data_IF_892113548946
#
_entry.id   IF_892113548946
#
_cell.length_a   1.000
_cell.length_b   1.000
_cell.length_c   1.000
_cell.angle_alpha   90.00
_cell.angle_beta   90.00
_cell.angle_gamma   90.00
#
_symmetry.space_group_name_H-M   'P 1'
#
loop_
_entity.id
_entity.type
_entity.pdbx_description
1 polymer ?
#
# COMPACT_ATOMS: atom_id res chain seq x y z
N UNK A 1 -24.66 -24.41 -25.20
CA UNK A 1 -24.47 -23.06 -25.56
C UNK A 1 -24.26 -22.31 -24.59
N UNK A 2 -23.06 -22.31 -24.78
CA UNK A 2 -22.43 -22.29 -23.26
C UNK A 2 -22.65 -20.50 -22.92
N UNK A 3 -23.26 -19.97 -21.68
CA UNK A 3 -23.45 -18.40 -21.37
C UNK A 3 -22.25 -17.55 -21.67
N UNK A 4 -22.11 -16.52 -22.10
CA UNK A 4 -21.18 -15.43 -22.42
C UNK A 4 -20.73 -15.14 -20.91
N UNK A 5 -21.60 -14.90 -20.39
CA UNK A 5 -21.71 -14.48 -18.90
C UNK A 5 -20.84 -15.58 -18.02
N UNK A 6 -21.15 -16.31 -18.03
CA UNK A 6 -20.56 -17.57 -17.73
C UNK A 6 -19.46 -18.18 -17.46
N UNK A 7 -18.58 -17.72 -18.71
CA UNK A 7 -17.36 -17.73 -19.27
C UNK A 7 -16.54 -16.69 -18.93
N UNK A 8 -17.01 -15.18 -19.01
CA UNK A 8 -16.29 -13.93 -18.52
C UNK A 8 -16.05 -14.13 -16.98
N UNK A 9 -17.26 -14.91 -16.35
CA UNK A 9 -17.38 -15.05 -14.48
C UNK A 9 -16.11 -16.33 -14.84
N UNK A 10 -15.72 -17.39 -15.47
CA UNK A 10 -14.87 -18.29 -14.88
C UNK A 10 -13.50 -17.45 -15.47
N UNK A 11 -13.55 -16.69 -16.52
CA UNK A 11 -11.87 -16.17 -16.71
C UNK A 11 -11.43 -14.99 -16.04
N UNK A 12 -12.15 -13.65 -15.05
CA UNK A 12 -12.32 -13.51 -14.06
C UNK A 12 -12.09 -13.96 -12.85
N UNK A 13 -12.60 -15.49 -12.64
CA UNK A 13 -12.02 -15.97 -11.39
C UNK A 13 -10.73 -16.42 -11.49
N UNK A 14 -10.42 -16.84 -12.53
CA UNK A 14 -8.89 -17.40 -13.06
C UNK A 14 -7.75 -16.52 -12.84
N UNK A 15 -8.44 -15.28 -13.40
CA UNK A 15 -7.32 -14.24 -13.29
C UNK A 15 -7.19 -13.70 -12.09
N UNK A 16 -8.25 -13.28 -10.72
CA UNK A 16 -8.16 -13.59 -9.25
C UNK A 16 -7.36 -14.44 -8.65
N UNK A 17 -7.64 -15.66 -9.20
CA UNK A 17 -6.68 -16.78 -8.50
C UNK A 17 -5.04 -16.33 -9.24
N UNK A 18 -4.78 -16.29 -10.00
CA UNK A 18 -3.32 -16.08 -10.62
C UNK A 18 -2.96 -14.87 -9.86
N UNK A 19 -3.38 -14.05 -9.55
CA UNK A 19 -3.43 -12.75 -9.24
C UNK A 19 -2.95 -12.97 -7.47
N UNK A 20 -3.96 -13.94 -6.68
CA UNK A 20 -3.16 -14.16 -5.53
C UNK A 20 -2.72 -14.97 -5.51
N UNK A 21 -1.91 -16.13 -6.20
CA UNK A 21 -0.67 -16.70 -6.39
C UNK A 21 0.14 -15.74 -6.28
N UNK A 22 0.75 -15.07 -7.96
CA UNK A 22 1.27 -14.52 -7.87
C UNK A 22 2.14 -13.25 -6.34
N UNK A 23 0.99 -12.84 -6.03
CA UNK A 23 1.24 -11.58 -4.83
C UNK A 23 1.36 -12.93 -3.61
N UNK A 24 1.28 -14.07 -2.95
CA UNK A 24 1.34 -14.71 -2.07
C UNK A 24 2.94 -14.59 -1.74
N UNK A 25 3.82 -15.25 -2.42
CA UNK A 25 5.41 -15.03 -1.96
C UNK A 25 5.78 -13.51 -1.20
N UNK A 26 5.05 -12.51 -2.03
CA UNK A 26 5.41 -11.24 -1.75
C UNK A 26 5.12 -11.10 -0.46
N UNK A 27 3.67 -11.27 0.07
CA UNK A 27 3.27 -11.18 1.40
C UNK A 27 3.88 -12.01 2.35
N UNK A 28 4.14 -13.25 2.45
CA UNK A 28 5.23 -14.39 3.03
C UNK A 28 6.65 -13.65 3.32
N UNK A 29 6.96 -12.68 2.67
CA UNK A 29 8.14 -12.06 2.67
C UNK A 29 8.27 -11.09 3.94
N UNK A 30 7.00 -10.47 3.45
CA UNK A 30 6.98 -9.47 5.10
C UNK A 30 6.80 -10.58 6.53
N UNK A 31 6.53 -11.41 6.39
CA UNK A 31 6.30 -12.32 7.21
C UNK A 31 7.74 -13.10 8.34
N UNK A 32 8.84 -13.66 7.42
CA UNK A 32 9.82 -13.76 7.52
C UNK A 32 11.07 -13.08 8.57
N UNK A 33 10.99 -13.44 9.86
CA UNK A 33 11.76 -12.95 10.81
C UNK A 33 13.10 -12.90 10.91
N UNK A 34 14.37 -13.86 9.74
CA UNK A 34 15.09 -14.27 9.82
C UNK A 34 15.61 -12.94 8.72
N UNK A 35 16.38 -11.91 9.02
CA UNK A 35 17.15 -10.64 7.84
C UNK A 35 17.51 -11.13 6.44
N UNK A 36 18.54 -12.04 6.80
CA UNK A 36 19.54 -12.89 5.53
C UNK A 36 18.58 -13.80 4.66
N UNK A 37 17.12 -13.88 4.86
CA UNK A 37 16.44 -14.88 3.81
C UNK A 37 15.38 -13.96 3.51
N UNK A 38 15.57 -12.86 4.12
CA UNK A 38 14.27 -11.65 3.88
C UNK A 38 14.97 -11.27 2.49
N UNK A 39 16.62 -11.04 2.73
CA UNK A 39 17.05 -9.91 1.94
C UNK A 39 17.08 -11.00 0.48
N UNK A 40 17.42 -12.47 0.85
CA UNK A 40 17.83 -12.91 -0.79
C UNK A 40 16.33 -12.84 -1.34
N UNK A 41 15.68 -13.21 -0.61
CA UNK A 41 13.91 -13.11 -0.85
C UNK A 41 13.85 -12.00 -1.73
N UNK A 42 14.34 -10.40 -1.53
CA UNK A 42 14.03 -9.10 -2.02
C UNK A 42 14.57 -8.92 -3.29
N UNK A 43 15.88 -9.60 -3.33
CA UNK A 43 17.15 -9.74 -4.20
C UNK A 43 16.10 -10.42 -5.69
N UNK A 44 15.91 -11.50 -4.88
CA UNK A 44 15.03 -12.35 -6.95
C UNK A 44 13.73 -12.34 -6.66
N UNK A 45 12.86 -12.16 -6.46
CA UNK A 45 11.41 -11.91 -6.70
C UNK A 45 11.37 -10.55 -7.79
N UNK A 46 12.22 -9.64 -7.64
CA UNK A 46 12.25 -8.18 -9.06
C UNK A 46 11.85 -9.14 -10.46
N UNK A 47 13.17 -10.38 -9.98
CA UNK A 47 13.18 -11.36 -11.22
C UNK A 47 12.65 -11.90 -12.02
N UNK A 48 11.38 -12.29 -11.14
CA UNK A 48 10.05 -12.66 -11.98
C UNK A 48 9.03 -11.66 -12.30
N UNK A 49 8.82 -10.74 -11.62
CA UNK A 49 7.88 -9.71 -12.42
C UNK A 49 7.31 -9.78 -13.16
N UNK A 50 8.40 -9.67 -14.54
CA UNK A 50 7.86 -9.31 -16.04
C UNK A 50 7.42 -11.13 -16.41
N UNK A 51 7.45 -12.43 -15.79
CA UNK A 51 6.70 -13.45 -15.92
C UNK A 51 5.83 -13.81 -15.27
N UNK A 52 4.51 -12.66 -14.49
CA UNK A 52 3.57 -12.63 -14.02
C UNK A 52 2.44 -12.92 -14.54
N UNK A 53 1.64 -13.61 -14.44
CA UNK A 53 0.46 -13.97 -15.95
C UNK A 53 -0.24 -12.62 -16.16
N UNK A 54 -0.23 -12.09 -15.13
CA UNK A 54 -1.60 -11.07 -14.92
C UNK A 54 -0.84 -9.91 -15.31
N UNK A 55 -1.47 -9.15 -16.11
CA UNK A 55 -1.24 -7.85 -16.89
C UNK A 55 -0.52 -6.62 -16.15
N UNK A 56 -1.31 -6.45 -15.35
CA UNK A 56 -1.62 -5.31 -13.86
C UNK A 56 -0.72 -5.50 -12.82
N UNK A 57 0.14 -6.91 -12.71
CA UNK A 57 0.74 -7.25 -11.56
C UNK A 57 2.71 -6.88 -12.80
N UNK A 58 2.44 -7.61 -14.02
CA UNK A 58 3.88 -7.23 -14.36
C UNK A 58 3.85 -5.39 -14.83
N UNK A 59 2.87 -5.14 -14.57
CA UNK A 59 3.41 -3.52 -14.45
C UNK A 59 3.05 -2.94 -12.74
N UNK A 60 3.11 -3.66 -12.09
CA UNK A 60 3.42 -3.23 -11.12
C UNK A 60 5.19 -3.86 -10.49
N UNK A 61 5.14 -4.44 -10.87
CA UNK A 61 6.78 -5.40 -11.50
C UNK A 61 7.28 -4.42 -11.77
N UNK A 62 7.44 -3.80 -12.94
CA UNK A 62 8.10 -2.70 -13.37
C UNK A 62 8.48 -1.70 -12.24
N UNK A 63 7.18 -0.89 -11.74
CA UNK A 63 7.27 0.06 -10.94
C UNK A 63 8.35 -0.01 -9.84
N UNK A 64 8.04 -1.92 -9.32
CA UNK A 64 8.83 -2.09 -8.22
C UNK A 64 10.80 -2.63 -8.63
N UNK A 65 10.49 -2.54 -9.95
CA UNK A 65 12.10 -2.58 -10.29
C UNK A 65 12.81 -1.50 -10.72
N UNK A 66 11.85 -0.55 -10.74
CA UNK A 66 12.29 0.87 -10.57
C UNK A 66 12.77 1.38 -9.67
N UNK A 67 12.12 0.39 -7.94
CA UNK A 67 11.95 0.94 -6.82
C UNK A 67 12.88 0.12 -6.16
N UNK A 68 13.76 -0.92 -6.59
CA UNK A 68 14.13 -2.01 -5.90
C UNK A 68 15.39 -1.81 -5.28
N UNK A 69 15.88 -0.60 -5.24
CA UNK A 69 17.06 -0.93 -3.72
C UNK A 69 15.85 -0.07 -2.58
N UNK A 70 15.22 0.90 -2.59
CA UNK A 70 14.29 0.93 -1.56
C UNK A 70 13.62 -0.45 -1.21
N UNK A 71 13.29 -1.04 -2.00
CA UNK A 71 12.31 -2.47 -2.05
C UNK A 71 13.45 -2.97 -0.73
N UNK A 72 14.44 -3.39 -1.35
CA UNK A 72 15.50 -4.45 -0.58
C UNK A 72 16.08 -3.89 0.46
N UNK A 73 16.27 -2.55 0.67
CA UNK A 73 16.59 -1.81 2.06
C UNK A 73 15.22 -2.31 2.89
N UNK A 74 14.10 -1.79 2.72
CA UNK A 74 13.38 -2.03 3.73
C UNK A 74 12.95 -3.87 4.09
N UNK A 75 13.16 -4.40 3.21
CA UNK A 75 13.42 -5.72 3.50
C UNK A 75 14.92 -5.85 4.70
N UNK A 76 15.71 -5.60 4.68
CA UNK A 76 17.09 -5.78 4.63
C UNK A 76 17.29 -4.97 6.24
N UNK A 77 16.53 -3.95 6.75
CA UNK A 77 16.61 -3.15 7.61
C UNK A 77 16.00 -3.18 8.74
N UNK A 78 15.77 -2.85 9.87
CA UNK A 78 15.14 -2.82 11.24
C UNK A 78 13.32 -2.15 10.77
N UNK A 79 13.22 -2.97 10.02
CA UNK A 79 11.19 -2.23 9.51
C UNK A 79 11.18 -1.17 9.70
N UNK A 80 11.39 -0.33 8.96
CA UNK A 80 10.58 1.11 8.98
C UNK A 80 9.46 0.27 8.56
N UNK A 81 8.34 1.46 9.10
CA UNK A 81 7.01 0.88 9.04
C UNK A 81 6.47 2.34 8.48
N UNK A 82 5.06 2.30 7.18
CA UNK A 82 4.82 3.51 7.10
C UNK A 82 3.31 3.90 8.08
N UNK A 83 3.28 3.14 9.17
CA UNK A 83 1.80 3.49 10.41
C UNK A 83 2.20 4.92 10.91
N UNK A 84 3.26 5.47 10.84
CA UNK A 84 3.55 6.85 11.28
C UNK A 84 2.17 8.14 10.68
N UNK A 85 3.40 7.73 9.41
CA UNK A 85 2.86 8.71 8.31
C UNK A 85 0.95 8.21 7.38
N UNK A 86 0.75 7.33 7.76
CA UNK A 86 -0.54 6.53 7.59
C UNK A 86 -1.70 7.22 8.44
N UNK A 87 -0.82 7.47 9.96
CA UNK A 87 -1.75 7.77 10.84
C UNK A 87 -2.33 9.36 10.19
N UNK A 88 -1.36 9.99 9.91
CA UNK A 88 -1.39 11.71 9.90
C UNK A 88 -2.03 11.49 8.37
N UNK A 89 -2.09 10.92 7.55
CA UNK A 89 -2.66 10.38 6.28
C UNK A 89 -3.93 10.25 6.47
N UNK A 90 -4.80 9.29 7.16
CA UNK A 90 -5.98 9.01 7.93
C UNK A 90 -6.53 10.39 7.94
N UNK A 91 -5.81 11.19 9.21
CA UNK A 91 -7.00 12.22 10.05
C UNK A 91 -6.70 13.53 8.77
N UNK A 92 -6.10 13.44 7.49
CA UNK A 92 -5.73 14.53 6.39
C UNK A 92 -7.07 14.13 5.74
N UNK A 93 -7.40 13.10 5.87
CA UNK A 93 -8.29 12.10 4.21
C UNK A 93 -10.05 12.76 5.16
N UNK A 94 -9.53 12.38 6.22
CA UNK A 94 -11.12 12.67 7.45
C UNK A 94 -11.54 14.08 6.94
N UNK A 95 -10.69 14.77 7.77
CA UNK A 95 -11.06 16.40 7.93
C UNK A 95 -11.50 16.91 6.24
N UNK A 96 -10.92 16.06 5.14
CA UNK A 96 -11.03 16.59 3.71
C UNK A 96 -12.74 15.82 3.65
N UNK A 97 -12.98 14.94 3.85
CA UNK A 97 -14.42 14.50 3.93
C UNK A 97 -15.28 14.91 5.24
N UNK A 98 -15.35 15.16 6.58
CA UNK A 98 -16.15 16.24 7.12
C UNK A 98 -16.63 17.42 6.33
N UNK A 99 -15.35 17.96 5.73
CA UNK A 99 -15.51 19.46 5.56
C UNK A 99 -16.07 19.55 4.06
N UNK A 100 -16.46 18.30 3.86
CA UNK A 100 -17.19 18.57 1.94
C UNK A 100 -16.46 19.37 1.09
N UNK A 101 -15.02 19.81 1.24
CA UNK A 101 -13.82 20.17 0.18
C UNK A 101 -13.61 22.03 1.06
N UNK A 102 -12.71 21.87 1.50
CA UNK A 102 -12.35 23.45 1.91
C UNK A 102 -12.15 24.14 1.00
N UNK A 103 -12.80 25.20 0.81
CA UNK A 103 -12.25 26.69 -0.06
C UNK A 103 -10.94 27.63 0.45
N UNK A 104 -11.14 27.50 1.93
CA UNK A 104 -10.47 28.38 2.62
C UNK A 104 -9.14 27.61 3.40
N UNK A 105 -7.89 28.26 3.33
CA UNK A 105 -6.79 27.97 3.82
C UNK A 105 -6.37 28.15 5.58
N UNK A 106 -6.72 29.27 5.81
CA UNK A 106 -7.23 29.95 7.00
C UNK A 106 -7.98 28.38 7.80
N UNK A 107 -9.22 28.17 7.45
CA UNK A 107 -10.01 27.78 8.23
C UNK A 107 -10.12 25.31 8.00
N UNK A 108 -8.88 25.89 6.98
CA UNK A 108 -8.44 24.40 6.82
C UNK A 108 -7.09 23.95 8.10
N UNK A 109 -6.45 25.50 7.83
CA UNK A 109 -5.53 24.95 9.54
C UNK A 109 -6.27 24.61 10.61
N UNK A 110 -6.93 25.45 11.31
CA UNK A 110 -7.93 25.53 12.25
C UNK A 110 -8.09 24.40 12.51
N UNK A 111 -8.96 23.64 11.54
CA UNK A 111 -9.49 22.34 11.99
C UNK A 111 -8.75 21.02 11.91
N UNK A 112 -7.37 21.32 10.96
CA UNK A 112 -6.53 20.39 11.24
C UNK A 112 -5.69 20.50 12.48
N UNK A 113 -5.66 21.71 13.29
CA UNK A 113 -5.43 22.10 14.48
C UNK A 113 -6.03 21.48 15.64
N UNK A 114 -7.27 21.82 15.29
CA UNK A 114 -8.29 20.78 16.03
C UNK A 114 -8.25 19.40 16.56
N UNK A 115 -8.36 18.71 15.91
CA UNK A 115 -8.94 16.99 15.83
C UNK A 115 -7.03 16.56 15.50
N UNK A 116 -6.30 17.07 15.67
CA UNK A 116 -4.88 16.73 15.42
C UNK A 116 -4.24 17.01 17.19
N UNK A 117 -4.92 17.47 18.24
CA UNK A 117 -4.94 17.78 19.46
C UNK A 117 -4.05 18.98 19.52
N UNK A 118 -3.82 19.65 18.39
CA UNK A 118 -3.00 21.04 18.70
C UNK A 118 -3.09 22.16 19.45
N UNK A 119 -4.64 22.22 19.49
CA UNK A 119 -5.41 23.46 20.49
C UNK A 119 -5.73 22.55 21.59
N UNK A 120 -4.41 22.54 22.91
CA UNK A 120 -5.27 22.67 23.96
C UNK A 120 -5.66 23.95 24.64
N UNK A 121 -7.30 23.40 25.52
CA UNK A 121 -7.98 24.50 25.63
C UNK A 121 -7.07 25.41 26.59
N UNK A 122 -7.02 27.25 26.70
CA UNK A 122 -6.35 27.35 27.93
C UNK A 122 -6.67 27.01 29.33
N UNK A 123 -6.27 26.71 30.00
CA UNK A 123 -6.43 26.19 31.05
C UNK A 123 -6.72 27.78 32.00
N UNK A 124 -8.59 27.39 32.49
CA UNK A 124 -8.70 28.47 33.48
C UNK A 124 -8.32 27.65 34.87
N UNK A 125 -7.95 28.73 34.95
CA UNK A 125 -7.57 28.13 36.90
C UNK A 125 -8.52 29.13 37.51
#
# INVERSE_FOLDING_TARGET
MTDPAGLELAEAIIEVELAWQSASPLRDAYRVKDPTERSKFAERMPESFPTWPVSEFRRLGRTRTRWKAAFVSYLSTVRSNSGGTNAVNRLIVLHRRVARGFRNCDNYRLHILLVAGGLTPPQIG
#
